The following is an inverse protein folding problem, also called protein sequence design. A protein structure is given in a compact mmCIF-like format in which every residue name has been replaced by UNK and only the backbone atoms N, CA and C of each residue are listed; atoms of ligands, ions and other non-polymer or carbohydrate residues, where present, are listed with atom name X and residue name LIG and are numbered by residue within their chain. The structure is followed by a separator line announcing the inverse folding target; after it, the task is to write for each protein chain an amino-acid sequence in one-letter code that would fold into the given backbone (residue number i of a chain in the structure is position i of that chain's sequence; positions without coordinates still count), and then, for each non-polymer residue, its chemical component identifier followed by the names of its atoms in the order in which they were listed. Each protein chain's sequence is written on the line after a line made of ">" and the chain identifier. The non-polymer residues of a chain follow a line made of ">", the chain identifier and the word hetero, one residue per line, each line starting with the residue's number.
data_IF_389809591995
#
_entry.id   IF_389809591995
#
_cell.length_a   1.000
_cell.length_b   1.000
_cell.length_c   1.000
_cell.angle_alpha   90.00
_cell.angle_beta   90.00
_cell.angle_gamma   90.00
#
_symmetry.space_group_name_H-M   'P 1'
#
loop_
_entity.id
_entity.type
_entity.pdbx_description
1 polymer ?
#
# COMPACT_ATOMS: atom_id res chain seq x y z
N UNK A 1 32.89 32.66 -19.62
CA UNK A 1 31.35 32.79 -19.95
C UNK A 1 30.93 32.17 -21.19
N UNK A 2 31.39 30.60 -21.31
CA UNK A 2 31.45 29.40 -22.22
C UNK A 2 30.77 27.97 -21.48
N UNK A 3 30.83 28.49 -20.23
CA UNK A 3 30.16 27.03 -19.67
C UNK A 3 28.40 26.95 -19.44
N UNK A 4 27.68 27.87 -20.23
CA UNK A 4 26.69 27.76 -19.69
C UNK A 4 25.46 27.21 -20.93
N UNK A 5 26.32 27.45 -22.21
CA UNK A 5 25.92 27.11 -23.33
C UNK A 5 26.18 25.73 -23.54
N UNK A 6 27.11 25.38 -23.52
CA UNK A 6 27.66 23.67 -22.95
C UNK A 6 26.42 22.52 -22.16
N UNK A 7 26.35 23.25 -20.90
CA UNK A 7 25.49 22.79 -20.33
C UNK A 7 23.95 22.39 -20.89
N UNK A 8 23.41 23.80 -21.89
CA UNK A 8 22.36 24.15 -22.23
C UNK A 8 22.13 22.68 -23.46
N UNK A 9 23.49 22.68 -24.00
CA UNK A 9 22.92 22.13 -25.56
C UNK A 9 23.53 20.19 -24.74
N UNK A 10 23.66 19.88 -23.47
CA UNK A 10 23.85 18.35 -23.18
C UNK A 10 22.28 18.37 -21.96
N UNK A 11 22.12 19.46 -21.78
CA UNK A 11 20.54 19.41 -20.68
C UNK A 11 19.26 18.81 -22.00
N UNK A 12 19.67 19.16 -23.37
CA UNK A 12 18.91 19.04 -24.72
C UNK A 12 19.06 18.24 -25.20
N UNK A 13 20.15 17.38 -25.70
CA UNK A 13 20.36 16.40 -25.51
C UNK A 13 20.30 15.11 -25.00
N UNK A 14 20.15 15.12 -23.82
CA UNK A 14 19.68 14.28 -22.61
C UNK A 14 17.91 13.71 -22.98
N UNK A 15 17.45 15.25 -23.12
CA UNK A 15 15.85 15.60 -23.28
C UNK A 15 15.80 14.38 -24.31
N UNK A 16 16.13 15.36 -26.02
CA UNK A 16 16.18 14.05 -27.28
C UNK A 16 16.47 12.14 -26.86
N UNK A 17 17.58 12.38 -26.28
CA UNK A 17 17.53 10.62 -26.03
C UNK A 17 16.92 10.09 -25.06
N UNK A 18 16.00 10.72 -23.99
CA UNK A 18 14.53 10.27 -22.94
C UNK A 18 13.52 10.00 -23.61
N UNK A 19 13.14 11.51 -24.29
CA UNK A 19 12.50 11.21 -25.28
C UNK A 19 11.81 9.95 -26.39
N UNK A 20 13.02 9.73 -27.10
CA UNK A 20 13.23 8.72 -28.33
C UNK A 20 13.73 6.88 -27.65
N UNK A 21 13.84 7.37 -27.00
CA UNK A 21 14.66 5.97 -26.24
C UNK A 21 14.13 5.41 -24.78
N UNK A 22 13.39 5.93 -24.56
CA UNK A 22 12.47 5.70 -22.96
C UNK A 22 10.56 5.47 -23.32
N UNK A 23 10.40 4.63 -23.22
CA UNK A 23 9.04 4.49 -23.00
C UNK A 23 8.34 5.73 -22.25
N UNK A 24 6.90 5.84 -22.62
CA UNK A 24 6.31 7.12 -21.77
C UNK A 24 5.79 6.95 -20.67
N UNK A 25 6.37 5.37 -19.59
CA UNK A 25 6.20 4.64 -18.81
C UNK A 25 6.93 5.32 -18.15
N UNK A 26 8.07 5.12 -18.41
CA UNK A 26 9.56 5.34 -17.73
C UNK A 26 9.66 7.17 -17.67
N UNK A 27 9.67 7.40 -18.42
CA UNK A 27 9.72 9.26 -18.40
C UNK A 27 8.53 9.61 -17.32
N UNK A 28 7.06 9.15 -17.25
CA UNK A 28 6.61 9.77 -16.86
C UNK A 28 7.31 8.77 -14.81
N UNK A 29 7.82 7.96 -14.65
CA UNK A 29 8.37 7.36 -13.71
C UNK A 29 9.63 8.06 -13.26
N UNK A 30 10.35 8.47 -13.79
CA UNK A 30 11.61 9.33 -13.44
C UNK A 30 11.34 11.15 -13.27
N UNK A 31 10.62 11.68 -14.42
CA UNK A 31 10.05 12.57 -13.62
C UNK A 31 9.11 13.01 -12.21
N UNK A 32 7.79 12.09 -12.32
CA UNK A 32 7.62 12.26 -11.20
C UNK A 32 8.05 12.13 -9.94
N UNK A 33 8.99 11.85 -9.93
CA UNK A 33 10.06 11.46 -8.93
C UNK A 33 10.87 12.64 -8.70
N UNK A 34 11.53 13.54 -10.14
CA UNK A 34 12.15 14.91 -9.85
C UNK A 34 11.09 15.88 -9.58
N UNK A 35 9.60 16.02 -9.56
CA UNK A 35 8.53 16.93 -9.88
C UNK A 35 7.98 16.95 -8.10
N UNK A 36 7.99 15.63 -7.65
CA UNK A 36 7.30 15.39 -6.56
C UNK A 36 8.36 15.27 -5.20
N UNK A 37 9.39 16.30 -5.57
CA UNK A 37 10.02 16.68 -4.04
C UNK A 37 9.03 16.58 -2.88
N UNK A 38 8.14 17.04 -2.59
CA UNK A 38 7.40 17.15 -1.25
C UNK A 38 6.70 15.97 -0.83
N UNK A 39 6.12 14.62 -1.75
CA UNK A 39 6.21 13.48 -1.24
C UNK A 39 7.10 12.96 0.06
N UNK A 40 7.08 12.99 1.07
CA UNK A 40 7.75 11.85 1.65
C UNK A 40 7.70 10.60 1.63
N UNK A 41 8.84 9.74 1.42
CA UNK A 41 9.41 8.29 1.00
C UNK A 41 7.40 7.75 1.93
N UNK A 42 7.70 8.22 3.35
CA UNK A 42 6.54 7.25 4.21
C UNK A 42 5.23 7.76 3.43
N UNK A 43 4.94 8.95 2.93
CA UNK A 43 3.31 8.95 2.33
C UNK A 43 3.56 8.56 0.94
N UNK A 44 4.66 8.16 -0.02
CA UNK A 44 4.40 7.88 -0.99
C UNK A 44 4.12 5.92 -0.70
N UNK A 45 4.64 5.64 0.32
CA UNK A 45 4.41 4.41 0.66
C UNK A 45 2.66 3.83 1.04
N UNK A 46 2.51 4.92 1.78
CA UNK A 46 1.32 4.88 2.61
C UNK A 46 -0.34 5.13 1.33
N UNK A 47 0.37 6.13 0.67
CA UNK A 47 -0.84 6.28 -0.53
C UNK A 47 -0.94 4.79 -1.36
N UNK A 48 0.07 4.33 -2.22
CA UNK A 48 0.20 3.44 -2.61
C UNK A 48 0.24 1.56 -2.05
N UNK A 49 0.36 1.28 -0.83
CA UNK A 49 0.52 -0.13 0.00
C UNK A 49 -1.09 -0.33 -0.18
N UNK A 50 -2.22 0.30 -0.26
CA UNK A 50 -3.42 -0.20 -0.37
C UNK A 50 -3.91 -0.73 -1.44
N UNK A 51 -3.21 -0.95 -2.98
CA UNK A 51 -3.35 -0.52 -4.08
C UNK A 51 -2.50 -2.25 -4.66
N UNK A 52 -1.59 -2.43 -4.12
CA UNK A 52 -0.57 -3.75 -4.35
C UNK A 52 -0.62 -4.77 -3.17
N UNK A 53 -0.28 -6.01 -3.73
CA UNK A 53 -0.38 -7.07 -2.75
C UNK A 53 0.79 -7.91 -2.44
N UNK A 54 2.13 -7.22 -3.13
CA UNK A 54 3.29 -7.79 -2.84
C UNK A 54 4.18 -6.47 -2.67
N UNK A 55 5.65 -6.40 -1.68
CA UNK A 55 6.18 -5.53 -1.98
C UNK A 55 7.28 -5.29 -3.00
N UNK A 56 7.62 -5.96 -3.68
CA UNK A 56 7.92 -5.95 -5.17
C UNK A 56 7.35 -4.95 -6.20
N UNK A 57 5.92 -5.25 -6.16
CA UNK A 57 4.68 -4.31 -6.77
C UNK A 57 4.67 -3.08 -6.25
N UNK A 58 4.84 -2.64 -4.57
CA UNK A 58 5.34 -1.55 -3.84
C UNK A 58 6.72 -0.63 -4.25
N UNK A 59 7.45 -1.96 -4.20
CA UNK A 59 8.98 -1.21 -5.02
C UNK A 59 8.56 -0.30 -6.00
N UNK A 60 7.84 -1.21 -7.16
CA UNK A 60 8.05 -0.98 -8.57
C UNK A 60 7.05 0.53 -8.73
N UNK A 61 5.88 0.93 -8.10
CA UNK A 61 4.85 1.79 -7.59
C UNK A 61 5.91 3.23 -7.59
N UNK A 62 6.66 2.76 -6.56
CA UNK A 62 7.25 3.99 -5.55
C UNK A 62 8.77 4.38 -6.60
N UNK A 63 8.58 3.24 -7.24
CA UNK A 63 10.29 3.89 -8.64
C UNK A 63 11.09 3.35 -8.02
N UNK A 64 11.49 2.36 -7.05
CA UNK A 64 12.70 1.85 -6.72
C UNK A 64 13.09 0.57 -6.99
N UNK A 65 14.74 0.24 -6.66
CA UNK A 65 14.79 -1.26 -6.84
C UNK A 65 14.05 -1.86 -5.62
N UNK A 66 13.97 -2.99 -5.35
CA UNK A 66 13.95 -3.54 -3.97
C UNK A 66 14.83 -3.52 -2.97
N UNK A 67 15.72 -3.74 -3.62
CA UNK A 67 16.71 -3.74 -2.29
C UNK A 67 16.93 -2.25 -2.06
N UNK A 68 16.91 -1.34 -2.44
CA UNK A 68 16.80 0.34 -2.41
C UNK A 68 15.50 0.69 -1.51
N UNK A 69 14.45 0.06 -1.78
CA UNK A 69 13.16 0.41 -1.54
C UNK A 69 13.35 -0.86 0.21
N UNK A 70 13.48 -1.63 0.32
CA UNK A 70 14.07 -2.64 1.36
C UNK A 70 15.04 -1.47 2.66
N UNK A 71 15.79 -1.13 2.15
CA UNK A 71 17.02 -0.12 2.56
C UNK A 71 16.16 1.23 3.37
N UNK A 72 15.39 1.95 2.63
CA UNK A 72 14.91 3.36 3.14
C UNK A 72 13.47 2.93 3.18
N UNK A 73 12.57 1.71 3.76
CA UNK A 73 11.83 1.35 4.32
C UNK A 73 11.85 1.42 6.05
N UNK A 74 13.24 0.09 5.84
CA UNK A 74 13.83 0.33 7.39
C UNK A 74 14.21 1.28 8.07
N UNK A 75 14.83 2.46 7.22
CA UNK A 75 15.24 3.75 8.08
C UNK A 75 14.31 4.15 8.28
N UNK A 76 12.71 4.38 7.54
CA UNK A 76 11.46 5.24 7.93
C UNK A 76 11.05 4.54 8.97
N UNK A 77 10.55 3.08 8.58
CA UNK A 77 9.30 2.88 9.42
C UNK A 77 10.31 1.80 10.46
N UNK A 78 11.32 1.75 10.61
CA UNK A 78 11.33 0.62 11.70
C UNK A 78 11.45 -0.73 11.84
N UNK A 79 10.73 -1.10 10.42
CA UNK A 79 10.37 -2.34 10.17
C UNK A 79 10.51 -2.68 8.84
N UNK A 80 10.19 -4.03 8.44
CA UNK A 80 10.54 -4.73 7.10
C UNK A 80 9.02 -3.99 6.49
N UNK A 81 9.36 -3.94 4.64
CA UNK A 81 7.93 -3.69 3.98
C UNK A 81 6.90 -4.85 4.32
N UNK A 82 7.67 -6.63 4.15
CA UNK A 82 6.63 -7.55 4.53
C UNK A 82 5.79 -7.51 5.49
N UNK A 83 6.43 -7.08 6.47
CA UNK A 83 5.91 -7.25 8.56
C UNK A 83 4.85 -5.82 8.27
N UNK A 84 5.15 -5.31 7.65
CA UNK A 84 4.38 -3.46 8.08
C UNK A 84 3.03 -3.64 6.95
N UNK A 85 3.52 -3.90 5.73
CA UNK A 85 2.31 -4.42 5.18
C UNK A 85 1.37 -5.76 5.75
N UNK A 86 1.51 -6.18 6.33
CA UNK A 86 1.12 -7.88 7.05
C UNK A 86 -0.06 -7.09 8.07
N UNK A 87 0.95 -6.10 8.86
CA UNK A 87 0.04 -5.56 9.77
C UNK A 87 -1.20 -4.72 9.04
N UNK A 88 -0.86 -4.05 8.24
CA UNK A 88 -2.01 -3.25 7.63
C UNK A 88 -2.94 -3.90 7.17
N UNK A 89 -3.01 -5.07 6.79
CA UNK A 89 -3.66 -6.44 5.92
C UNK A 89 -4.73 -6.59 7.20
N UNK A 90 -3.87 -6.57 8.33
CA UNK A 90 -4.99 -7.39 9.93
C UNK A 90 -5.63 -6.13 9.90
N UNK A 91 -5.36 -4.81 9.89
CA UNK A 91 -6.15 -3.87 10.78
C UNK A 91 -7.38 -3.64 9.56
N UNK A 92 -7.28 -3.52 8.11
CA UNK A 92 -8.07 -3.32 7.40
C UNK A 92 -9.54 -4.46 7.13
N UNK A 93 -8.87 -5.87 7.29
CA UNK A 93 -9.62 -6.88 7.54
C UNK A 93 -10.61 -6.69 8.75
N UNK A 94 -10.08 -6.58 9.85
CA UNK A 94 -10.71 -6.13 11.30
C UNK A 94 -11.65 -5.22 10.92
N UNK A 95 -11.03 -4.48 10.65
CA UNK A 95 -12.46 -3.13 10.27
C UNK A 95 -13.02 -3.45 9.15
N UNK A 96 -13.07 -4.03 8.18
CA UNK A 96 -13.78 -4.64 7.36
C UNK A 96 -15.02 -5.25 8.13
N UNK A 97 -14.47 -6.70 8.90
CA UNK A 97 -15.25 -7.11 10.01
C UNK A 97 -16.08 -6.81 10.95
N UNK A 98 -15.63 -5.91 11.58
CA UNK A 98 -16.54 -4.77 12.15
C UNK A 98 -17.28 -3.60 11.85
N UNK A 99 -16.52 -3.40 11.32
CA UNK A 99 -17.50 -1.75 10.47
C UNK A 99 -18.73 -1.86 9.58
N UNK A 100 -18.40 -3.02 8.30
CA UNK A 100 -18.82 -3.34 7.01
C UNK A 100 -19.78 -4.51 7.40
N UNK A 101 -20.57 -4.92 6.53
CA UNK A 101 -21.72 -5.43 5.99
C UNK A 101 -20.85 -6.69 4.94
N UNK A 102 -19.91 -6.23 4.69
CA UNK A 102 -19.21 -6.72 3.33
C UNK A 102 -19.47 -8.38 3.49
N UNK A 103 -19.72 -9.37 2.63
CA UNK A 103 -19.87 -10.68 2.14
C UNK A 103 -18.26 -11.50 3.31
N UNK A 104 -18.19 -12.16 3.40
CA UNK A 104 -16.93 -12.91 3.87
C UNK A 104 -16.07 -13.52 2.60
N UNK A 105 -16.90 -13.87 1.67
CA UNK A 105 -16.73 -14.42 0.22
C UNK A 105 -15.98 -13.15 -0.64
N UNK A 106 -16.78 -11.98 -0.05
CA UNK A 106 -15.73 -10.72 -0.81
C UNK A 106 -14.38 -10.38 -0.08
N UNK A 107 -14.21 -10.41 0.86
CA UNK A 107 -13.17 -10.25 1.69
C UNK A 107 -12.14 -11.11 1.52
N UNK A 108 -12.54 -12.93 1.61
CA UNK A 108 -11.25 -13.54 1.21
C UNK A 108 -11.21 -13.38 -0.81
N UNK A 109 -11.79 -13.29 -1.30
CA UNK A 109 -11.68 -12.67 -3.05
C UNK A 109 -10.48 -11.50 -2.68
N UNK A 110 -10.74 -10.51 -1.98
CA UNK A 110 -10.16 -8.56 -2.10
C UNK A 110 -9.23 -9.20 -1.70
N UNK A 111 -8.81 -10.09 -0.62
CA UNK A 111 -7.69 -10.16 0.12
C UNK A 111 -6.40 -11.55 -0.42
N UNK A 112 -7.32 -11.89 -1.31
CA UNK A 112 -6.45 -13.12 -2.39
C UNK A 112 -6.68 -14.57 -1.13
N UNK A 113 -6.95 -14.77 -0.38
CA UNK A 113 -7.26 -16.37 0.61
C UNK A 113 -7.73 -17.32 -0.37
N UNK A 114 -7.29 -18.41 -0.33
CA UNK A 114 -7.53 -19.46 -1.06
C UNK A 114 -9.56 -20.04 -0.62
N UNK A 115 -9.32 -19.81 0.23
CA UNK A 115 -10.70 -20.40 0.57
C UNK A 115 -10.96 -20.28 2.17
N UNK A 116 -12.13 -20.57 2.40
CA UNK A 116 -12.81 -19.96 3.62
C UNK A 116 -12.08 -20.41 5.18
N UNK A 117 -11.54 -21.55 4.97
CA UNK A 117 -10.48 -22.29 6.35
C UNK A 117 -9.64 -21.27 6.31
N UNK A 118 -8.21 -21.17 5.14
CA UNK A 118 -7.05 -20.22 5.17
C UNK A 118 -7.33 -18.59 6.04
N UNK A 119 -9.01 -18.22 5.54
CA UNK A 119 -8.68 -17.31 6.13
C UNK A 119 -9.46 -17.20 7.62
N UNK A 120 -10.21 -17.87 7.99
CA UNK A 120 -10.30 -18.49 9.52
C UNK A 120 -9.08 -18.45 10.22
N UNK A 121 -8.07 -19.56 9.77
CA UNK A 121 -7.06 -19.45 10.41
C UNK A 121 -5.72 -17.82 10.76
N UNK A 122 -6.07 -17.63 9.37
CA UNK A 122 -5.42 -15.75 9.16
C UNK A 122 -5.84 -15.29 10.87
N UNK A 123 -7.45 -15.44 10.70
CA UNK A 123 -7.93 -14.08 11.73
C UNK A 123 -8.03 -14.74 13.20
N UNK A 124 -7.82 -16.34 13.25
CA UNK A 124 -7.40 -17.07 14.49
C UNK A 124 -6.20 -16.58 14.92
N UNK A 125 -5.00 -16.50 14.26
CA UNK A 125 -4.00 -16.13 14.37
C UNK A 125 -3.40 -14.78 14.59
N UNK A 126 -4.05 -14.21 13.78
CA UNK A 126 -3.84 -12.42 14.39
C UNK A 126 -5.09 -11.64 14.96
N UNK A 127 -6.14 -12.04 14.95
CA UNK A 127 -7.12 -11.39 15.25
C UNK A 127 -7.86 -11.90 16.67
N UNK A 128 -7.08 -13.68 17.15
CA UNK A 128 -7.57 -14.51 18.45
C UNK A 128 -9.05 -15.10 17.92
N UNK A 129 -9.81 -14.69 17.10
CA UNK A 129 -11.36 -14.78 17.19
C UNK A 129 -11.72 -15.47 15.27
N UNK A 130 -12.50 -16.44 14.93
CA UNK A 130 -12.74 -16.78 13.77
C UNK A 130 -13.61 -14.92 13.51
N UNK A 131 -13.81 -15.33 11.95
CA UNK A 131 -14.66 -14.11 11.02
C UNK A 131 -16.14 -13.85 11.65
N UNK A 132 -16.86 -14.71 11.71
CA UNK A 132 -17.91 -14.80 12.31
C UNK A 132 -17.89 -14.55 13.57
N UNK A 133 -17.51 -15.06 14.47
CA UNK A 133 -17.40 -14.49 15.76
C UNK A 133 -16.87 -12.89 16.24
N UNK A 134 -16.30 -12.32 15.34
CA UNK A 134 -16.11 -11.03 15.28
C UNK A 134 -16.88 -10.16 14.61
N UNK A 135 -17.92 -10.67 13.64
CA UNK A 135 -18.56 -9.75 12.95
C UNK A 135 -20.01 -9.93 13.82
N UNK A 136 -19.82 -10.81 14.60
CA UNK A 136 -21.35 -11.14 15.41
C UNK A 136 -21.34 -10.50 16.75
N UNK A 137 -20.16 -10.04 17.53
CA UNK A 137 -19.67 -9.67 18.49
C UNK A 137 -19.75 -8.24 18.12
N UNK A 138 -19.44 -7.28 16.84
CA UNK A 138 -19.63 -5.99 16.70
C UNK A 138 -20.96 -5.77 16.03
N UNK A 139 -21.69 -6.68 15.58
CA UNK A 139 -23.17 -6.67 15.86
C UNK A 139 -23.92 -5.94 16.98
N UNK A 140 -23.66 -7.30 18.03
CA UNK A 140 -24.17 -7.07 19.10
C UNK A 140 -23.90 -5.55 20.15
N UNK A 141 -22.57 -5.69 19.75
CA UNK A 141 -22.13 -3.98 20.18
C UNK A 141 -22.73 -2.74 19.19
N UNK A 142 -22.83 -3.04 18.36
CA UNK A 142 -23.76 -1.44 17.80
C UNK A 142 -25.70 -1.73 17.71
N UNK A 143 -25.93 -2.92 17.82
CA UNK A 143 -27.45 -2.87 18.90
C UNK A 143 -27.67 -2.24 20.26
N UNK A 144 -26.71 -2.41 21.05
CA UNK A 144 -26.71 -2.09 22.62
C UNK A 144 -26.35 -0.86 22.77
N UNK A 145 -25.04 -0.43 21.47
CA UNK A 145 -25.42 1.76 21.71
C UNK A 145 -26.37 2.34 20.89
N UNK A 146 -26.91 1.21 19.75
CA UNK A 146 -28.27 2.02 19.39
C UNK A 146 -29.48 2.11 20.38
N UNK A 147 -29.64 1.25 21.31
CA UNK A 147 -30.82 1.06 21.93
C UNK A 147 -30.15 2.14 23.83
N UNK A 148 -28.99 2.11 24.22
CA UNK A 148 -28.82 3.41 24.74
C UNK A 148 -28.62 4.73 24.07
N UNK A 149 -28.25 5.20 23.01
CA UNK A 149 -29.30 6.24 22.01
C UNK A 149 -30.38 6.67 22.27
N UNK A 150 -31.23 6.03 22.15
CA UNK A 150 -32.93 6.36 22.13
C UNK A 150 -33.76 5.86 23.14
N UNK A 151 -32.62 6.00 24.32
CA UNK A 151 -33.03 5.95 26.09
C UNK A 151 -32.83 7.77 26.83
#
# INVERSE_FOLDING_TARGET
>A
MHCNHLHRAKIQEMFVIFKFFYTPQIQLRTFYNLFDRNQSFASLVRNNAPRVKTVEELADICGFSIQHFNNMFKQEFHDTPYSWMQKQRIVEIERLLVETNVPLKSIIKMYSFTNHGHFALFCRKYLKKTPLKIRKEARAKREAAALQAEA
#
